data_IF_156263547443
#
_entry.id   IF_156263547443
#
_cell.length_a   1.000
_cell.length_b   1.000
_cell.length_c   1.000
_cell.angle_alpha   90.00
_cell.angle_beta   90.00
_cell.angle_gamma   90.00
#
_symmetry.space_group_name_H-M   'P 1'
#
loop_
_entity.id
_entity.type
_entity.pdbx_description
1 polymer ?
#
# COMPACT_ATOMS: atom_id res chain seq x y z
N UNK A 1 -28.13 23.34 -26.41
CA UNK A 1 -27.37 22.43 -25.56
C UNK A 1 -26.31 23.79 -25.47
N UNK A 2 -26.64 24.74 -24.49
CA UNK A 2 -25.99 26.02 -24.14
C UNK A 2 -24.17 25.92 -23.92
N UNK A 3 -23.39 26.58 -25.07
CA UNK A 3 -22.21 26.51 -25.00
C UNK A 3 -21.49 27.71 -24.12
N UNK A 4 -20.58 27.79 -23.09
CA UNK A 4 -19.94 28.54 -22.86
C UNK A 4 -19.27 29.05 -23.30
N UNK A 5 -18.84 30.69 -23.77
CA UNK A 5 -17.90 31.32 -24.60
C UNK A 5 -17.46 32.39 -23.72
N UNK A 6 -15.67 32.57 -24.23
CA UNK A 6 -15.56 33.66 -23.40
C UNK A 6 -14.16 34.35 -24.35
N UNK A 7 -14.47 35.53 -24.61
CA UNK A 7 -12.96 36.39 -25.58
C UNK A 7 -12.23 36.91 -24.74
N UNK A 8 -10.59 36.51 -24.83
CA UNK A 8 -9.54 36.70 -23.87
C UNK A 8 -8.89 37.59 -25.16
N UNK A 9 -8.00 38.67 -24.76
CA UNK A 9 -7.45 39.97 -25.74
C UNK A 9 -7.44 38.98 -26.88
N UNK A 10 -6.84 37.99 -27.38
CA UNK A 10 -6.58 37.28 -28.92
C UNK A 10 -6.92 36.36 -28.98
N UNK A 11 -7.71 35.75 -28.16
CA UNK A 11 -8.55 33.96 -28.45
C UNK A 11 -9.54 34.15 -28.04
N UNK A 12 -11.16 33.76 -28.52
CA UNK A 12 -12.06 33.15 -28.60
C UNK A 12 -12.25 31.69 -28.25
N UNK A 13 -12.65 31.35 -26.62
CA UNK A 13 -12.45 29.55 -26.20
C UNK A 13 -14.44 29.81 -25.96
N UNK A 14 -14.45 28.96 -26.62
CA UNK A 14 -15.65 27.87 -26.26
C UNK A 14 -15.50 26.27 -26.21
N UNK A 15 -16.46 26.06 -24.54
CA UNK A 15 -16.64 24.83 -23.98
C UNK A 15 -18.13 24.24 -23.88
N UNK A 16 -18.22 23.41 -23.60
CA UNK A 16 -19.50 22.75 -23.31
C UNK A 16 -19.51 22.32 -21.66
N UNK A 17 -18.78 23.43 -20.85
CA UNK A 17 -18.41 23.18 -19.54
C UNK A 17 -18.10 24.43 -19.23
N UNK A 18 -19.18 24.88 -17.89
CA UNK A 18 -18.41 26.41 -17.38
C UNK A 18 -16.85 26.53 -17.42
N UNK A 19 -16.17 27.98 -17.58
CA UNK A 19 -14.78 27.90 -18.10
C UNK A 19 -14.74 28.27 -16.35
N UNK A 20 -13.41 28.20 -15.89
CA UNK A 20 -13.05 28.58 -14.93
C UNK A 20 -12.49 30.00 -14.69
N UNK A 21 -12.70 30.34 -13.83
CA UNK A 21 -12.47 32.19 -13.74
C UNK A 21 -10.95 32.36 -13.60
N UNK A 22 -10.38 32.24 -14.68
CA UNK A 22 -9.18 32.95 -15.13
C UNK A 22 -9.06 34.43 -15.53
N UNK A 23 -7.68 35.16 -14.66
CA UNK A 23 -7.49 36.56 -14.63
C UNK A 23 -6.57 37.01 -15.35
N UNK A 24 -7.14 36.88 -16.78
CA UNK A 24 -6.14 37.29 -17.28
C UNK A 24 -5.55 38.45 -17.96
N UNK A 25 -5.99 39.44 -16.95
CA UNK A 25 -5.52 40.71 -16.62
C UNK A 25 -3.88 40.80 -15.80
N UNK A 26 -3.78 39.29 -14.80
CA UNK A 26 -2.85 39.55 -14.45
C UNK A 26 -1.89 38.82 -15.27
N UNK A 27 -1.76 38.40 -16.37
CA UNK A 27 -0.78 37.92 -17.26
C UNK A 27 0.13 38.86 -17.81
N UNK A 28 -0.05 40.10 -18.07
CA UNK A 28 0.64 41.39 -18.26
C UNK A 28 1.48 42.13 -17.35
N UNK A 29 0.93 41.56 -16.17
CA UNK A 29 1.75 42.32 -14.98
C UNK A 29 2.68 41.46 -13.83
N UNK A 30 2.92 40.12 -14.62
CA UNK A 30 4.22 39.36 -14.20
C UNK A 30 4.82 39.21 -15.46
N UNK A 31 6.24 39.89 -14.95
CA UNK A 31 7.35 39.96 -16.05
C UNK A 31 7.15 38.53 -16.51
N UNK A 32 7.49 37.88 -17.32
CA UNK A 32 7.32 36.23 -17.27
C UNK A 32 9.04 36.38 -17.39
N UNK A 33 9.04 35.28 -16.22
CA UNK A 33 10.28 34.98 -16.33
C UNK A 33 11.27 34.03 -17.31
N UNK A 34 11.09 34.52 -18.25
CA UNK A 34 11.73 33.77 -19.45
C UNK A 34 13.22 33.16 -18.80
N UNK A 35 12.92 31.77 -18.31
CA UNK A 35 14.19 30.76 -17.86
C UNK A 35 14.78 30.38 -19.16
N UNK A 36 15.62 31.02 -19.20
CA UNK A 36 17.13 31.05 -20.49
C UNK A 36 17.53 29.68 -19.74
N UNK A 37 17.03 28.87 -20.25
CA UNK A 37 18.03 27.59 -20.13
C UNK A 37 19.50 27.12 -20.57
N UNK A 38 20.31 27.16 -20.06
CA UNK A 38 21.98 27.02 -20.19
C UNK A 38 21.91 26.06 -21.60
N UNK A 39 22.82 26.77 -22.66
CA UNK A 39 23.02 25.77 -23.45
C UNK A 39 23.54 24.37 -23.81
N UNK A 40 24.31 24.16 -22.13
CA UNK A 40 24.58 22.88 -22.10
C UNK A 40 23.48 21.49 -21.34
N UNK A 41 22.37 22.32 -21.09
CA UNK A 41 21.24 21.72 -20.02
C UNK A 41 20.74 20.61 -21.38
N UNK A 42 20.56 21.17 -22.41
CA UNK A 42 19.90 19.93 -23.35
C UNK A 42 20.49 19.10 -23.48
N UNK A 43 21.80 19.27 -23.94
CA UNK A 43 22.93 18.44 -23.83
C UNK A 43 23.17 17.06 -22.60
N UNK A 44 22.99 17.73 -21.80
CA UNK A 44 23.15 16.91 -20.20
C UNK A 44 21.57 16.27 -19.98
N UNK A 45 20.45 16.48 -20.42
CA UNK A 45 19.45 15.57 -20.47
C UNK A 45 19.74 14.81 -21.46
N UNK A 46 19.83 15.07 -22.33
CA UNK A 46 20.20 13.93 -23.51
C UNK A 46 21.26 12.98 -23.21
N UNK A 47 22.06 13.15 -22.63
CA UNK A 47 23.03 11.99 -22.13
C UNK A 47 22.41 11.27 -21.42
N UNK A 48 22.04 11.80 -20.07
CA UNK A 48 20.91 11.19 -18.94
C UNK A 48 20.06 9.94 -19.78
N UNK A 49 19.21 10.71 -20.76
CA UNK A 49 18.20 10.17 -21.70
C UNK A 49 18.50 9.39 -22.33
N UNK A 50 20.05 8.53 -23.05
CA UNK A 50 20.61 8.06 -24.10
C UNK A 50 20.97 7.03 -22.86
N UNK A 51 21.91 7.02 -21.93
CA UNK A 51 22.37 6.45 -20.91
C UNK A 51 20.90 5.55 -20.33
N UNK A 52 20.00 6.11 -19.62
CA UNK A 52 18.93 5.40 -19.60
C UNK A 52 18.57 4.58 -20.43
N UNK A 53 18.44 5.19 -21.51
CA UNK A 53 17.66 3.81 -22.65
C UNK A 53 18.24 2.81 -23.03
N UNK A 54 19.76 3.13 -22.54
CA UNK A 54 20.83 2.19 -23.18
C UNK A 54 21.13 1.29 -22.08
N UNK A 55 20.74 1.52 -20.81
CA UNK A 55 20.72 1.10 -19.86
C UNK A 55 19.37 -0.11 -19.70
N UNK A 56 18.43 0.54 -20.35
CA UNK A 56 17.08 -0.41 -20.26
C UNK A 56 17.20 -1.35 -21.51
N UNK A 57 17.85 -1.00 -22.97
CA UNK A 57 18.03 -1.97 -23.74
C UNK A 57 19.11 -3.10 -23.46
N UNK A 58 20.00 -2.99 -22.77
CA UNK A 58 21.35 -4.23 -22.52
C UNK A 58 20.34 -4.94 -21.16
N UNK A 59 19.02 -4.58 -20.86
CA UNK A 59 18.28 -5.73 -20.04
C UNK A 59 17.68 -6.16 -20.84
N UNK A 60 17.26 -5.93 -22.11
CA UNK A 60 15.59 -6.43 -22.62
C UNK A 60 16.39 -7.35 -23.53
N UNK A 61 17.51 -7.61 -23.76
CA UNK A 61 17.77 -8.36 -25.35
C UNK A 61 18.36 -9.51 -24.81
N UNK A 62 18.50 -10.08 -23.44
CA UNK A 62 18.25 -11.20 -23.35
C UNK A 62 17.13 -12.17 -22.78
N UNK A 63 15.55 -11.68 -23.24
CA UNK A 63 14.53 -12.11 -23.58
C UNK A 63 13.68 -12.19 -24.40
N UNK A 64 14.35 -12.44 -25.86
CA UNK A 64 13.65 -12.01 -26.88
C UNK A 64 12.90 -13.76 -27.00
N UNK A 65 11.23 -14.00 -26.98
CA UNK A 65 10.46 -14.92 -27.28
C UNK A 65 9.20 -14.74 -27.44
N UNK A 66 8.67 -14.15 -28.21
CA UNK A 66 7.45 -14.14 -28.37
C UNK A 66 6.36 -13.06 -28.12
N UNK A 67 5.30 -12.55 -29.22
CA UNK A 67 4.87 -11.51 -29.06
C UNK A 67 3.32 -11.92 -29.12
N UNK A 68 2.49 -11.11 -27.94
CA UNK A 68 0.85 -10.99 -28.65
C UNK A 68 0.22 -9.76 -27.94
N UNK A 69 -0.65 -9.15 -28.66
CA UNK A 69 -0.82 -7.53 -28.31
C UNK A 69 -1.80 -7.53 -27.08
N UNK A 70 -1.35 -7.10 -25.73
CA UNK A 70 -1.96 -6.04 -24.97
C UNK A 70 -1.45 -4.57 -24.68
N UNK A 71 -1.64 -3.63 -24.64
CA UNK A 71 -0.84 -2.29 -23.77
C UNK A 71 -0.66 -3.07 -22.58
N UNK A 72 -0.22 -3.53 -22.02
CA UNK A 72 0.45 -3.69 -20.76
C UNK A 72 0.55 -3.03 -20.07
N UNK A 73 -0.54 -2.30 -19.16
CA UNK A 73 -0.15 -0.43 -17.98
C UNK A 73 0.87 -1.66 -17.18
N UNK A 74 1.78 -0.90 -17.01
CA UNK A 74 2.57 -1.20 -16.00
C UNK A 74 2.30 -1.68 -14.32
N UNK A 75 1.62 -0.95 -14.24
CA UNK A 75 0.77 -1.82 -12.93
C UNK A 75 0.79 -3.34 -12.80
N UNK A 76 0.20 -4.23 -14.00
CA UNK A 76 0.69 -6.00 -14.06
C UNK A 76 1.48 -6.18 -14.10
N UNK A 77 2.71 -5.54 -14.52
CA UNK A 77 4.09 -6.46 -14.08
C UNK A 77 4.83 -6.05 -12.65
N UNK A 78 3.61 -4.97 -11.86
CA UNK A 78 4.01 -4.98 -10.86
C UNK A 78 3.26 -5.81 -9.68
N UNK A 79 2.28 -6.64 -10.44
CA UNK A 79 1.81 -7.39 -9.28
C UNK A 79 2.33 -8.86 -9.96
N UNK A 80 2.86 -9.21 -10.90
CA UNK A 80 3.41 -10.45 -11.59
C UNK A 80 4.21 -11.03 -10.32
N UNK A 81 3.50 -12.08 -9.44
CA UNK A 81 3.97 -12.75 -8.54
C UNK A 81 5.11 -13.45 -9.10
N UNK A 82 6.64 -13.58 -8.41
CA UNK A 82 7.38 -14.76 -8.55
C UNK A 82 6.43 -15.68 -7.83
N UNK A 83 6.09 -17.05 -8.35
CA UNK A 83 4.87 -18.13 -7.91
C UNK A 83 5.41 -18.35 -6.53
N UNK A 84 4.71 -17.59 -5.64
CA UNK A 84 4.63 -18.78 -4.45
C UNK A 84 5.16 -19.79 -4.60
N UNK A 85 5.44 -20.61 -3.80
CA UNK A 85 6.25 -22.27 -3.84
C UNK A 85 5.82 -22.91 -3.19
N UNK A 86 4.88 -23.15 -3.46
CA UNK A 86 3.35 -24.15 -3.07
C UNK A 86 3.67 -25.39 -3.80
N UNK A 87 4.00 -26.50 -3.03
CA UNK A 87 4.38 -27.78 -3.57
C UNK A 87 5.69 -28.45 -3.88
N UNK A 88 6.98 -28.08 -3.87
CA UNK A 88 8.33 -28.86 -3.83
C UNK A 88 8.76 -28.94 -2.74
N UNK A 89 9.30 -30.06 -2.18
CA UNK A 89 10.27 -30.47 -0.71
C UNK A 89 11.12 -29.43 -0.64
N UNK A 90 11.99 -28.88 -2.06
CA UNK A 90 12.92 -27.88 -1.81
C UNK A 90 12.73 -26.76 -0.96
N UNK A 91 11.56 -26.19 -1.31
CA UNK A 91 10.81 -25.33 -0.86
C UNK A 91 11.01 -24.66 0.31
N UNK A 92 10.16 -25.96 1.52
CA UNK A 92 10.17 -25.48 2.88
C UNK A 92 11.21 -24.97 3.40
N UNK A 93 12.88 -25.70 2.78
CA UNK A 93 14.10 -25.78 3.69
C UNK A 93 14.58 -23.89 3.22
N UNK A 94 14.11 -23.42 1.93
CA UNK A 94 14.29 -22.03 1.54
C UNK A 94 13.67 -21.19 2.30
N UNK A 95 12.06 -21.59 2.77
CA UNK A 95 11.30 -20.70 3.64
C UNK A 95 11.46 -20.73 4.90
N UNK A 96 11.89 -21.74 5.41
CA UNK A 96 12.35 -21.95 6.53
C UNK A 96 13.64 -20.92 6.98
N UNK A 97 14.74 -21.14 5.93
CA UNK A 97 15.82 -20.45 6.05
C UNK A 97 15.57 -18.87 5.90
N UNK A 98 14.52 -18.27 5.14
CA UNK A 98 14.61 -16.75 5.20
C UNK A 98 13.11 -16.55 6.52
N UNK A 99 12.59 -17.51 6.68
CA UNK A 99 11.71 -17.28 7.72
C UNK A 99 12.92 -17.14 9.47
N UNK A 100 13.92 -17.80 9.39
CA UNK A 100 14.98 -17.68 10.48
C UNK A 100 15.96 -16.22 10.00
N UNK A 101 16.46 -16.29 9.41
CA UNK A 101 17.35 -14.59 8.94
C UNK A 101 16.01 -13.18 9.16
N UNK A 102 14.76 -13.50 8.68
CA UNK A 102 13.95 -12.56 9.39
C UNK A 102 14.07 -12.30 10.56
N UNK A 103 13.61 -12.99 11.33
CA UNK A 103 13.65 -13.54 13.48
C UNK A 103 14.85 -13.11 13.40
N UNK A 104 16.24 -13.48 13.04
CA UNK A 104 17.41 -12.75 13.54
C UNK A 104 17.97 -11.01 13.13
N UNK A 105 17.34 -10.60 12.12
CA UNK A 105 17.33 -9.15 11.23
C UNK A 105 16.28 -8.37 12.74
N UNK A 106 15.35 -9.40 13.10
CA UNK A 106 14.00 -8.49 14.20
C UNK A 106 14.90 -8.17 15.32
N UNK A 107 15.32 -9.49 16.01
CA UNK A 107 15.75 -9.73 16.99
C UNK A 107 17.00 -8.64 17.28
N UNK A 108 18.15 -8.80 16.41
CA UNK A 108 19.14 -7.68 15.95
C UNK A 108 18.63 -6.25 16.16
N UNK A 109 17.54 -6.18 15.39
CA UNK A 109 16.92 -4.30 15.32
C UNK A 109 16.56 -4.72 16.57
N UNK A 110 15.56 -4.87 17.33
CA UNK A 110 14.97 -4.53 18.80
C UNK A 110 16.17 -4.38 19.74
N UNK A 111 17.43 -5.58 19.30
CA UNK A 111 18.38 -5.02 20.42
C UNK A 111 19.21 -4.06 20.01
N UNK A 112 19.07 -3.44 19.32
CA UNK A 112 19.80 -2.06 18.77
C UNK A 112 19.25 -0.84 19.71
N UNK A 113 20.34 0.12 19.91
CA UNK A 113 19.77 1.09 20.68
C UNK A 113 19.16 2.41 20.16
N UNK A 114 18.86 1.99 18.77
CA UNK A 114 17.92 2.53 17.93
C UNK A 114 16.44 1.97 17.88
N UNK A 115 16.67 0.98 17.95
CA UNK A 115 15.39 -0.26 17.41
C UNK A 115 14.51 -0.19 19.36
N UNK A 116 15.28 0.18 20.06
CA UNK A 116 14.86 0.16 21.98
C UNK A 116 14.35 1.00 22.27
N UNK A 117 14.31 2.64 21.24
CA UNK A 117 13.67 3.67 21.25
C UNK A 117 12.74 3.57 20.85
N UNK A 118 12.75 3.51 19.49
CA UNK A 118 11.39 3.05 18.75
C UNK A 118 10.16 2.26 19.67
N UNK A 119 10.98 0.84 19.86
CA UNK A 119 9.95 0.28 20.87
C UNK A 119 9.37 0.88 21.88
N UNK A 120 10.01 1.67 23.18
CA UNK A 120 9.51 2.53 23.83
C UNK A 120 8.44 3.43 23.59
N UNK A 121 9.00 4.22 22.27
CA UNK A 121 7.60 4.98 22.10
C UNK A 121 6.45 4.23 21.33
N UNK A 122 6.89 3.12 20.49
CA UNK A 122 5.05 2.42 20.23
C UNK A 122 4.67 1.71 21.18
N UNK A 123 5.40 1.66 22.53
CA UNK A 123 4.74 0.77 23.94
C UNK A 123 3.74 1.67 24.42
N UNK A 124 4.60 3.23 24.17
CA UNK A 124 3.20 4.38 24.42
C UNK A 124 1.75 4.23 23.85
N UNK A 125 1.57 3.83 22.81
CA UNK A 125 0.49 3.94 22.02
C UNK A 125 -0.51 2.91 22.72
N UNK A 126 -1.78 3.08 22.69
CA UNK A 126 -2.55 3.19 22.82
C UNK A 126 -3.08 1.37 22.01
N UNK A 127 -2.96 0.93 20.84
CA UNK A 127 -2.79 0.02 20.36
C UNK A 127 -1.88 -1.16 20.53
N UNK A 128 -0.66 -0.38 21.08
CA UNK A 128 0.59 -1.58 21.43
C UNK A 128 -0.19 -2.16 23.09
N UNK A 129 -0.86 -1.72 23.67
CA UNK A 129 -1.39 -2.55 25.23
C UNK A 129 -2.52 -3.06 24.66
N UNK A 130 -3.11 -3.45 23.52
CA UNK A 130 -4.33 -3.92 23.18
C UNK A 130 -3.30 -5.11 22.07
N UNK A 131 -2.05 -5.36 21.87
CA UNK A 131 -1.58 -5.99 20.97
C UNK A 131 -1.84 -7.56 21.00
N UNK A 132 -1.36 -7.96 22.25
CA UNK A 132 -2.06 -9.70 22.41
C UNK A 132 -3.66 -9.50 22.11
N UNK A 133 -4.01 -8.37 22.88
CA UNK A 133 -5.90 -9.16 22.60
C UNK A 133 -5.71 -8.99 20.79
N UNK A 134 -5.58 -8.23 20.27
CA UNK A 134 -5.50 -8.11 18.69
C UNK A 134 -5.10 -9.24 18.32
N UNK A 135 -3.72 -9.37 18.43
CA UNK A 135 -3.25 -10.94 18.10
C UNK A 135 -4.11 -12.24 17.95
N UNK A 136 -4.72 -12.28 19.04
CA UNK A 136 -5.41 -13.40 19.73
C UNK A 136 -6.65 -13.53 18.83
N UNK A 137 -7.23 -12.38 18.59
CA UNK A 137 -8.28 -12.19 17.91
C UNK A 137 -8.26 -12.06 16.60
N UNK A 138 -7.48 -12.14 15.72
CA UNK A 138 -6.58 -12.11 14.32
C UNK A 138 -6.83 -13.77 14.43
N UNK A 139 -5.90 -14.49 14.91
CA UNK A 139 -5.37 -15.70 14.96
C UNK A 139 -6.44 -16.79 14.89
N UNK A 140 -7.76 -16.27 16.03
CA UNK A 140 -8.65 -16.85 15.96
C UNK A 140 -10.12 -16.77 15.13
N UNK A 141 -10.54 -15.53 14.38
CA UNK A 141 -11.04 -15.46 13.58
C UNK A 141 -10.98 -14.94 12.26
N UNK A 142 -11.60 -15.23 11.33
CA UNK A 142 -11.02 -14.84 9.77
C UNK A 142 -11.65 -13.98 9.45
N UNK A 143 -12.62 -13.01 9.87
CA UNK A 143 -12.67 -11.51 9.97
C UNK A 143 -12.65 -10.79 11.19
N UNK A 144 -12.33 -9.86 11.60
CA UNK A 144 -11.81 -9.20 12.82
C UNK A 144 -11.90 -7.53 12.54
N UNK A 145 -13.02 -6.67 13.37
CA UNK A 145 -12.86 -5.56 13.09
C UNK A 145 -12.12 -4.57 14.43
N UNK A 146 -11.64 -3.77 14.03
CA UNK A 146 -10.83 -2.98 15.02
C UNK A 146 -11.17 -1.83 15.25
N UNK A 147 -11.90 -0.93 16.01
CA UNK A 147 -12.35 0.17 16.65
C UNK A 147 -11.25 0.81 17.28
N UNK A 148 -11.14 2.53 16.95
CA UNK A 148 -10.30 3.35 18.22
C UNK A 148 -10.12 4.63 17.25
N UNK A 149 -10.14 5.16 18.31
CA UNK A 149 -9.78 6.58 17.93
C UNK A 149 -8.56 7.40 16.89
N UNK A 150 -8.27 8.45 16.40
CA UNK A 150 -7.89 8.55 15.21
C UNK A 150 -6.12 9.01 16.32
N UNK A 151 -5.31 8.50 16.10
CA UNK A 151 -4.20 9.02 17.12
C UNK A 151 -3.74 7.18 17.67
N UNK A 152 -4.70 6.47 17.31
CA UNK A 152 -4.19 5.04 18.36
C UNK A 152 -3.39 4.46 18.00
N UNK A 153 -3.01 4.32 16.95
CA UNK A 153 -1.60 3.64 16.55
C UNK A 153 -2.38 2.81 15.10
N UNK A 154 -3.49 2.73 15.62
CA UNK A 154 -4.17 1.14 14.23
C UNK A 154 -3.01 1.06 12.97
N UNK A 155 -3.21 1.92 11.79
CA UNK A 155 -2.50 2.18 10.81
C UNK A 155 -1.47 2.01 10.82
N UNK A 156 -0.52 2.24 11.59
CA UNK A 156 1.02 2.04 12.08
C UNK A 156 1.51 0.92 12.62
N UNK A 157 0.65 0.57 13.51
CA UNK A 157 1.19 -0.49 14.27
C UNK A 157 0.63 -1.80 14.23
N UNK A 158 -0.89 -2.23 13.78
CA UNK A 158 -1.57 -3.84 13.25
C UNK A 158 -1.15 -4.40 12.61
N UNK A 159 -0.78 -3.79 11.58
CA UNK A 159 0.05 -4.42 9.89
C UNK A 159 1.37 -4.96 11.01
N UNK A 160 2.41 -4.12 11.61
CA UNK A 160 3.92 -4.53 12.65
C UNK A 160 3.22 -5.63 13.37
N UNK A 161 2.45 -5.47 14.31
CA UNK A 161 2.00 -6.33 15.51
C UNK A 161 1.97 -7.82 14.76
N UNK A 162 1.17 -7.84 13.48
CA UNK A 162 1.01 -9.12 12.46
C UNK A 162 2.05 -9.84 12.09
N UNK A 163 2.98 -8.72 11.35
CA UNK A 163 4.22 -9.26 10.54
C UNK A 163 4.88 -10.06 11.96
N UNK A 164 5.40 -9.17 12.86
CA UNK A 164 6.35 -9.48 13.89
C UNK A 164 6.28 -10.57 14.43
N UNK A 165 4.54 -11.20 15.18
CA UNK A 165 4.16 -12.26 15.02
C UNK A 165 4.69 -13.19 14.46
N UNK A 166 4.07 -13.06 13.22
CA UNK A 166 4.72 -14.32 12.13
C UNK A 166 6.02 -14.18 11.95
N UNK A 167 6.78 -13.42 11.96
CA UNK A 167 8.47 -13.73 12.09
C UNK A 167 8.62 -14.27 13.45
N UNK A 168 8.14 -13.85 14.47
CA UNK A 168 8.34 -15.05 15.86
C UNK A 168 8.02 -16.30 16.05
N UNK A 169 7.14 -16.48 15.30
CA UNK A 169 6.77 -18.03 14.69
C UNK A 169 7.35 -18.45 13.63
N UNK A 170 8.03 -18.26 13.35
CA UNK A 170 8.62 -18.97 11.95
C UNK A 170 7.89 -19.35 11.20
N UNK A 171 6.80 -18.25 10.74
CA UNK A 171 6.07 -17.86 9.41
C UNK A 171 6.04 -16.65 8.73
N UNK A 172 7.12 -16.14 8.96
CA UNK A 172 7.41 -14.63 8.47
C UNK A 172 8.01 -14.55 7.08
N UNK A 173 8.24 -15.55 6.57
CA UNK A 173 8.77 -16.10 5.27
C UNK A 173 7.26 -16.34 4.48
N UNK A 174 6.42 -16.49 4.99
CA UNK A 174 4.85 -17.10 4.34
C UNK A 174 3.90 -15.81 4.85
N UNK A 175 4.41 -14.49 5.51
CA UNK A 175 3.07 -14.09 6.01
C UNK A 175 3.60 -13.09 4.75
N UNK A 176 2.36 -12.58 4.38
CA UNK A 176 2.63 -11.37 3.06
C UNK A 176 0.82 -10.81 3.60
N UNK A 177 1.14 -9.35 3.83
CA UNK A 177 0.06 -8.62 4.38
C UNK A 177 -0.30 -7.58 3.06
N UNK A 178 -0.93 -7.30 2.82
CA UNK A 178 -2.06 -5.83 2.36
C UNK A 178 -3.11 -5.09 2.75
N UNK A 179 -2.55 -3.31 2.87
CA UNK A 179 -3.21 -3.00 3.89
C UNK A 179 -3.54 -1.99 2.88
N UNK A 180 -5.07 -1.66 2.99
CA UNK A 180 -5.42 -0.15 1.97
C UNK A 180 -5.56 0.68 2.86
N UNK A 181 -5.22 1.82 1.96
CA UNK A 181 -5.97 3.62 2.36
C UNK A 181 -6.65 3.95 1.57
N UNK A 182 -7.59 4.77 2.02
CA UNK A 182 -8.30 5.64 0.85
C UNK A 182 -7.15 6.15 0.17
N UNK A 183 -6.24 7.30 0.73
CA UNK A 183 -5.58 8.31 0.17
C UNK A 183 -4.25 7.92 -0.45
N UNK A 184 -3.99 8.42 -1.60
CA UNK A 184 -2.44 8.28 -2.10
C UNK A 184 -1.16 8.55 -0.85
N UNK A 185 -1.28 9.76 -0.66
CA UNK A 185 -0.64 10.54 0.15
C UNK A 185 -0.56 9.45 1.53
N UNK A 186 -1.79 9.07 2.09
CA UNK A 186 -1.60 8.22 3.21
C UNK A 186 -0.83 6.79 3.35
N UNK A 187 -1.16 6.06 1.94
CA UNK A 187 -0.24 5.39 1.29
C UNK A 187 1.09 5.17 1.62
N UNK A 188 1.62 6.34 1.36
CA UNK A 188 2.93 6.77 0.74
C UNK A 188 4.07 7.44 2.24
N UNK A 189 2.97 8.03 3.44
CA UNK A 189 3.31 8.39 4.26
C UNK A 189 3.68 7.51 5.63
N UNK A 190 2.75 6.13 5.37
CA UNK A 190 2.28 5.34 6.51
C UNK A 190 3.64 4.55 6.24
N UNK A 191 3.75 3.76 4.79
CA UNK A 191 4.99 3.17 4.32
C UNK A 191 5.95 3.75 5.06
N UNK A 192 6.41 4.79 4.68
CA UNK A 192 7.47 5.61 4.81
C UNK A 192 7.93 5.93 6.73
N UNK A 193 6.81 5.50 7.07
CA UNK A 193 6.44 5.85 8.55
C UNK A 193 7.10 4.55 8.97
N UNK A 194 6.44 3.17 8.77
CA UNK A 194 7.09 2.19 8.89
C UNK A 194 8.31 1.61 8.96
N UNK A 195 8.70 1.90 7.98
CA UNK A 195 10.11 1.56 7.39
C UNK A 195 11.11 2.22 8.11
N UNK A 196 11.23 3.48 8.44
CA UNK A 196 11.47 3.94 9.41
C UNK A 196 11.46 3.78 10.89
N UNK A 197 10.06 3.20 11.33
CA UNK A 197 10.02 3.02 12.74
C UNK A 197 10.77 1.14 12.81
N UNK A 198 10.73 0.54 11.48
CA UNK A 198 11.76 -0.36 11.63
C UNK A 198 13.33 -0.54 11.14
N UNK A 199 13.87 0.62 10.97
CA UNK A 199 14.79 1.14 10.96
C UNK A 199 15.17 0.37 9.10
N UNK A 200 14.74 0.31 8.46
CA UNK A 200 14.99 -0.37 6.95
C UNK A 200 14.81 1.02 6.08
N UNK A 201 14.72 0.59 4.33
CA UNK A 201 14.11 1.03 3.51
C UNK A 201 13.46 0.71 2.91
N UNK A 202 12.83 1.48 2.34
CA UNK A 202 10.62 1.27 1.22
C UNK A 202 11.47 -0.06 0.47
N UNK A 203 10.61 -0.99 0.42
CA UNK A 203 11.05 -1.99 -0.60
C UNK A 203 11.89 -3.34 -0.14
N UNK A 204 12.46 -3.03 1.17
CA UNK A 204 12.90 -4.05 2.09
C UNK A 204 11.26 -4.69 2.79
N UNK A 205 11.07 -4.86 3.96
CA UNK A 205 10.15 -5.45 4.30
C UNK A 205 8.38 -5.16 4.27
N UNK A 206 8.73 -3.52 4.25
CA UNK A 206 7.50 -2.60 4.33
C UNK A 206 7.93 -1.88 2.72
N UNK A 207 6.77 -1.94 1.68
CA UNK A 207 6.51 -1.54 0.47
C UNK A 207 5.17 -0.63 0.33
N UNK A 208 4.95 0.00 -0.80
CA UNK A 208 4.01 0.67 -1.15
C UNK A 208 3.24 0.52 -2.95
N UNK A 209 1.69 0.61 -3.19
CA UNK A 209 1.97 0.70 -4.67
C UNK A 209 0.89 1.78 -4.82
N UNK A 210 0.77 2.90 -5.39
CA UNK A 210 -0.17 3.66 -5.71
C UNK A 210 -0.56 3.77 -7.24
N UNK A 211 -1.48 4.54 -8.26
CA UNK A 211 -1.40 4.84 -9.47
C UNK A 211 -0.09 5.16 -9.83
N UNK A 212 0.64 4.63 -10.78
CA UNK A 212 2.05 4.75 -11.78
C UNK A 212 2.83 5.02 -11.00
N UNK A 213 2.96 4.32 -9.49
CA UNK A 213 4.35 4.88 -8.53
C UNK A 213 4.12 3.42 -7.42
N UNK A 214 5.45 3.16 -7.16
CA UNK A 214 5.61 1.92 -5.76
C UNK A 214 6.82 1.73 -5.88
N UNK A 215 6.72 1.30 -4.52
CA UNK A 215 7.72 0.68 -4.25
C UNK A 215 7.51 -0.71 -3.29
N UNK A 216 8.32 -1.64 -3.73
CA UNK A 216 8.24 -2.87 -3.55
C UNK A 216 9.53 -3.89 -3.85
N UNK A 217 10.15 -4.69 -3.11
CA UNK A 217 11.23 -5.68 -3.22
C UNK A 217 11.43 -7.34 -3.56
N UNK A 218 12.32 -7.98 -3.36
CA UNK A 218 11.47 -9.29 -3.36
C UNK A 218 11.56 -10.07 -1.78
N UNK A 219 11.59 -9.27 -1.02
CA UNK A 219 11.62 -9.44 0.68
C UNK A 219 10.10 -8.47 1.20
N UNK A 220 9.62 -7.52 0.25
CA UNK A 220 8.45 -6.85 0.47
C UNK A 220 7.06 -7.72 1.22
N UNK A 221 6.73 -8.15 2.66
CA UNK A 221 5.61 -8.95 3.39
C UNK A 221 4.78 -7.98 3.59
N UNK A 222 4.93 -6.39 3.87
CA UNK A 222 3.80 -5.64 3.97
C UNK A 222 3.73 -4.55 3.24
N UNK A 223 2.86 -4.83 2.53
CA UNK A 223 2.53 -3.54 1.28
C UNK A 223 1.10 -2.52 1.58
N UNK A 224 1.42 -1.48 1.67
CA UNK A 224 0.23 -0.52 1.63
C UNK A 224 -0.17 -0.44 -0.02
N UNK A 225 -1.35 0.05 -0.23
CA UNK A 225 -1.62 0.51 -1.18
C UNK A 225 -3.13 0.75 -1.60
N UNK A 226 -3.73 1.72 -2.47
CA UNK A 226 -5.00 2.43 -2.64
C UNK A 226 -5.76 1.21 -2.63
N UNK A 227 -7.18 1.76 -2.39
CA UNK A 227 -8.59 0.57 -2.42
C UNK A 227 -8.53 0.40 -3.81
N UNK A 228 -8.68 0.90 -5.02
CA UNK A 228 -8.51 0.87 -6.28
C UNK A 228 -6.94 0.30 -7.01
N UNK A 229 -6.49 0.35 -6.34
CA UNK A 229 -5.16 -0.55 -6.53
C UNK A 229 -4.99 -1.92 -6.21
N UNK A 230 -5.71 -2.33 -4.61
CA UNK A 230 -6.49 -3.95 -4.76
C UNK A 230 -7.18 -4.32 -5.28
N UNK A 231 -8.36 -3.12 -6.31
CA UNK A 231 -9.31 -3.96 -6.77
C UNK A 231 -9.30 -4.57 -7.67
N UNK A 232 -7.98 -3.47 -8.58
CA UNK A 232 -7.73 -4.00 -10.01
C UNK A 232 -6.70 -5.28 -10.01
N UNK A 233 -6.03 -5.43 -8.48
CA UNK A 233 -4.99 -6.94 -8.12
C UNK A 233 -6.09 -8.01 -8.45
N UNK A 234 -7.21 -7.81 -7.56
CA UNK A 234 -8.74 -8.47 -8.03
C UNK A 234 -9.24 -8.99 -9.45
N UNK A 235 -8.54 -8.24 -9.86
CA UNK A 235 -9.42 -8.46 -11.44
C UNK A 235 -7.95 -9.60 -12.26
N UNK A 236 -6.61 -9.42 -12.05
CA UNK A 236 -6.18 -10.75 -12.04
C UNK A 236 -5.87 -11.70 -11.74
N UNK A 237 -5.73 -11.31 -10.13
CA UNK A 237 -5.72 -12.43 -9.16
C UNK A 237 -6.60 -12.68 -8.64
N UNK A 238 -8.08 -13.01 -8.57
CA UNK A 238 -9.00 -12.98 -7.80
C UNK A 238 -9.21 -13.92 -6.65
N UNK A 239 -8.31 -14.47 -6.25
CA UNK A 239 -7.67 -15.60 -4.72
C UNK A 239 -7.08 -14.79 -4.23
N UNK A 240 -6.29 -13.55 -4.95
CA UNK A 240 -5.15 -13.12 -4.32
C UNK A 240 -4.30 -14.21 -3.31
N UNK A 241 -3.56 -15.23 -4.08
CA UNK A 241 -3.19 -16.49 -3.76
C UNK A 241 -1.86 -16.40 -2.63
N UNK A 242 -1.40 -15.43 -2.89
CA UNK A 242 -0.23 -15.29 -2.35
C UNK A 242 -0.18 -14.18 -0.90
N UNK A 243 -1.35 -13.84 -0.74
CA UNK A 243 -1.79 -12.95 0.22
C UNK A 243 -2.45 -13.81 1.72
N UNK A 244 -1.55 -13.60 3.06
CA UNK A 244 -2.43 -14.28 3.80
C UNK A 244 -3.45 -12.79 4.91
N UNK A 245 -2.86 -12.06 4.47
CA UNK A 245 -3.99 -10.71 5.84
C UNK A 245 -4.08 -9.72 4.62
N UNK A 246 -5.71 -9.60 4.64
CA UNK A 246 -5.88 -8.37 3.79
C UNK A 246 -6.42 -6.91 5.16
N UNK A 247 -5.95 -6.05 5.34
CA UNK A 247 -6.45 -4.76 6.12
C UNK A 247 -7.29 -3.75 5.70
N UNK A 248 -8.48 -3.16 5.73
CA UNK A 248 -9.21 -2.39 4.73
C UNK A 248 -9.12 -1.29 5.67
N UNK A 249 -7.89 -0.40 5.99
CA UNK A 249 -8.24 1.08 6.95
C UNK A 249 -9.02 2.24 6.71
N UNK A 250 -9.76 2.61 6.97
CA UNK A 250 -10.69 4.25 7.49
C UNK A 250 -11.38 3.82 6.95
N UNK A 251 -11.98 2.73 7.11
CA UNK A 251 -13.71 2.00 6.45
C UNK A 251 -14.61 2.74 7.12
N UNK A 252 -14.62 3.91 8.01
CA UNK A 252 -15.82 5.09 8.23
C UNK A 252 -15.49 6.00 7.42
N UNK A 253 -14.53 6.21 6.02
CA UNK A 253 -14.86 7.08 5.48
C UNK A 253 -15.46 6.70 3.90
N UNK A 254 -16.35 5.77 4.24
CA UNK A 254 -17.74 5.13 3.43
C UNK A 254 -17.31 5.40 1.87
N UNK A 255 -15.79 5.30 1.44
CA UNK A 255 -15.73 5.89 -0.19
C UNK A 255 -16.66 4.17 -0.55
N UNK A 256 -16.92 4.77 -2.23
CA UNK A 256 -17.40 4.18 -3.33
C UNK A 256 -16.35 2.69 -3.19
N UNK A 257 -15.34 3.24 -3.31
CA UNK A 257 -13.91 1.73 -3.68
C UNK A 257 -13.84 1.05 -2.42
N UNK A 258 -14.13 1.63 -0.96
CA UNK A 258 -13.90 0.98 -0.03
C UNK A 258 -14.97 -0.19 0.44
N UNK A 259 -16.29 0.57 -0.19
CA UNK A 259 -17.22 -0.28 0.22
C UNK A 259 -17.69 -1.55 -0.92
N UNK A 260 -17.22 -0.87 -2.11
CA UNK A 260 -17.21 -2.26 -2.88
C UNK A 260 -15.98 -3.38 -3.14
N UNK A 261 -15.09 -2.91 -2.37
CA UNK A 261 -14.47 -3.71 -2.09
C UNK A 261 -14.37 -4.88 -1.21
N UNK A 262 -15.10 -4.39 -0.08
CA UNK A 262 -15.70 -4.73 0.69
C UNK A 262 -16.72 -6.14 0.47
N UNK A 263 -17.51 -5.90 -0.54
CA UNK A 263 -18.24 -6.36 -1.01
C UNK A 263 -17.51 -8.00 -1.52
N UNK A 264 -16.61 -7.43 -2.55
CA UNK A 264 -15.78 -8.80 -3.22
C UNK A 264 -14.98 -9.06 -2.13
N UNK A 265 -14.37 -8.66 -1.39
CA UNK A 265 -13.64 -9.57 0.09
C UNK A 265 -14.27 -10.45 0.36
N UNK A 266 -16.21 -10.34 0.98
CA UNK A 266 -16.67 -10.85 1.29
C UNK A 266 -17.25 -12.14 0.32
N UNK A 267 -17.50 -12.03 -0.65
CA UNK A 267 -17.49 -12.91 -1.52
C UNK A 267 -16.61 -14.15 -1.89
N UNK A 268 -14.72 -13.27 -1.75
CA UNK A 268 -13.61 -14.26 -1.37
C UNK A 268 -13.52 -15.09 -0.26
N UNK A 269 -14.05 -14.48 0.97
CA UNK A 269 -14.08 -15.58 2.06
C UNK A 269 -14.20 -16.78 2.04
N UNK A 270 -15.27 -17.38 1.91
CA UNK A 270 -15.27 -18.53 1.93
C UNK A 270 -14.60 -19.42 1.09
N UNK A 271 -14.08 -19.06 -0.40
CA UNK A 271 -13.03 -19.42 -1.25
C UNK A 271 -11.80 -19.76 -0.61
N UNK A 272 -11.25 -18.67 0.85
CA UNK A 272 -10.10 -18.62 0.93
C UNK A 272 -10.20 -18.97 2.38
N UNK A 273 -11.00 -19.91 3.37
CA UNK A 273 -10.60 -20.04 4.72
C UNK A 273 -9.35 -19.51 5.80
N UNK A 274 -8.26 -19.65 4.90
CA UNK A 274 -7.06 -19.10 5.63
C UNK A 274 -6.76 -17.96 5.29
N UNK A 275 -7.63 -17.28 4.48
CA UNK A 275 -6.96 -15.71 4.63
C UNK A 275 -7.82 -14.88 5.66
N UNK A 276 -7.27 -14.17 6.20
CA UNK A 276 -7.46 -13.21 7.55
C UNK A 276 -8.19 -11.36 6.48
N UNK A 277 -9.26 -11.25 7.43
CA UNK A 277 -9.41 -9.95 7.04
C UNK A 277 -9.39 -9.13 8.36
N UNK A 278 -9.21 -7.86 8.29
CA UNK A 278 -8.72 -6.91 9.18
C UNK A 278 -9.61 -5.70 8.72
N UNK A 279 -10.94 -5.00 9.46
CA UNK A 279 -11.24 -3.97 8.97
C UNK A 279 -10.76 -2.88 10.24
N UNK A 280 -10.53 -2.18 9.66
CA UNK A 280 -10.12 -0.50 10.98
C UNK A 280 -11.04 0.56 11.06
N UNK A 281 -11.38 1.18 11.74
CA UNK A 281 -12.30 2.18 11.79
C UNK A 281 -12.05 3.25 12.91
N UNK A 282 -12.06 4.27 12.40
CA UNK A 282 -11.60 5.25 13.92
C UNK A 282 -13.05 5.64 14.13
N UNK A 283 -14.21 5.14 13.82
CA UNK A 283 -15.46 5.79 15.00
C UNK A 283 -15.75 4.44 15.05
N UNK A 284 -17.39 4.14 16.14
CA UNK A 284 -17.77 3.69 16.79
C UNK A 284 -18.81 3.12 16.18
N UNK A 285 -18.69 3.23 15.00
CA UNK A 285 -19.72 2.26 13.66
C UNK A 285 -19.58 1.19 13.51
N UNK A 286 -18.74 0.28 14.49
CA UNK A 286 -18.25 -1.24 14.10
C UNK A 286 -19.16 -2.30 13.98
N UNK A 287 -20.23 -1.83 14.66
CA UNK A 287 -21.52 -2.55 14.60
C UNK A 287 -21.85 -2.85 13.45
N UNK A 288 -21.89 -1.94 12.36
CA UNK A 288 -22.52 -1.85 11.29
C UNK A 288 -22.10 -2.79 10.06
N UNK A 289 -20.40 -2.93 10.48
CA UNK A 289 -19.36 -3.37 9.93
C UNK A 289 -19.31 -5.23 10.42
N UNK A 290 -19.56 -5.10 11.95
CA UNK A 290 -19.75 -6.71 12.58
C UNK A 290 -20.91 -7.56 11.39
N UNK A 291 -22.43 -7.01 11.46
CA UNK A 291 -23.27 -7.20 11.10
C UNK A 291 -23.71 -7.41 9.13
N UNK A 292 -23.29 -6.79 8.85
CA UNK A 292 -22.54 -7.06 7.63
C UNK A 292 -21.69 -8.33 7.25
N UNK A 293 -20.53 -8.82 7.87
CA UNK A 293 -19.72 -9.67 8.20
C UNK A 293 -20.23 -10.80 8.90
N UNK A 294 -21.18 -10.75 8.98
CA UNK A 294 -21.87 -12.23 9.86
C UNK A 294 -21.69 -12.28 11.57
N UNK A 295 -21.57 -11.26 11.85
CA UNK A 295 -21.36 -10.79 13.85
C UNK A 295 -20.10 -10.65 13.98
N UNK A 296 -18.92 -10.80 13.32
CA UNK A 296 -18.00 -10.68 13.01
C UNK A 296 -16.90 -9.98 14.64
N UNK A 297 -16.20 -10.42 15.40
CA UNK A 297 -15.92 -9.82 16.72
C UNK A 297 -15.31 -8.71 16.12
N UNK A 298 -15.35 -7.58 17.54
CA UNK A 298 -15.12 -6.43 17.66
C UNK A 298 -14.10 -6.11 18.40
N UNK A 299 -12.90 -5.87 18.33
CA UNK A 299 -12.44 -4.79 19.21
C UNK A 299 -11.99 -3.30 19.10
N UNK A 300 -12.43 -3.36 20.24
CA UNK A 300 -12.45 -1.18 20.93
C UNK A 300 -10.94 -1.46 21.81
N UNK A 301 -10.35 -0.19 20.76
CA UNK A 301 -8.92 0.11 21.19
C UNK A 301 -8.81 1.40 21.96
N UNK A 302 -8.89 1.27 23.17
CA UNK A 302 -9.36 2.71 24.41
C UNK A 302 -8.65 3.77 24.02
N UNK A 303 -9.43 4.85 23.83
CA UNK A 303 -8.24 6.35 24.08
C UNK A 303 -8.41 6.60 25.84
N UNK A 304 -6.79 7.22 26.16
CA UNK A 304 -6.59 7.32 27.07
C UNK A 304 -6.92 8.78 27.44
N UNK A 305 -8.07 8.64 28.46
CA UNK A 305 -8.24 10.48 28.75
C UNK A 305 -7.53 10.63 29.89
#
# INVERSE_FOLDING_TARGET
MDLYSHLYVKAVVVSKVPLPSYRFDLDEKRPQREVILSPGLQKRVHTHLVNYISEKHMSRDMFSGSRSNATIDNDDLFWNPEPFPYSKPNNEKSLWRKSMQMLDKQRTWQESTEGRKILEFRRNLPAYKEKDTILSAISRNQVVIISGETGCGKTTQIPQFILESEIESMRGAMCNILCTQPRRLSVMSVSERIATERMEKLGETVGYKVRLEGMKGRDTHLLFCTTGILLRRLLVDKNLKDVTHVIVDEIHERGINEDFLLVVLKDLLPLRPELRLILMSATLEADLFSSYFSGSLVVHIPVRI
#
